data_IF_787450110506
#
_entry.id   IF_787450110506
#
_cell.length_a   1.000
_cell.length_b   1.000
_cell.length_c   1.000
_cell.angle_alpha   90.00
_cell.angle_beta   90.00
_cell.angle_gamma   90.00
#
_symmetry.space_group_name_H-M   'P 1'
#
loop_
_entity.id
_entity.type
_entity.pdbx_description
1 polymer ?
#
# COMPACT_ATOMS: atom_id res chain seq x y z
N UNK A 1 13.67 -24.74 -2.26
CA UNK A 1 12.38 -24.69 -0.92
C UNK A 1 12.24 -22.91 -1.09
N UNK A 2 10.53 -22.53 -1.47
CA UNK A 2 10.45 -21.19 -1.82
C UNK A 2 8.90 -21.20 -0.90
N UNK A 3 9.47 -20.47 0.19
CA UNK A 3 7.97 -20.24 1.19
C UNK A 3 7.20 -19.31 0.28
N UNK A 4 6.17 -19.38 -0.24
CA UNK A 4 5.62 -18.26 -0.24
C UNK A 4 3.90 -18.82 -0.26
N UNK A 5 3.49 -18.09 0.54
CA UNK A 5 2.00 -18.63 1.38
C UNK A 5 1.83 -17.75 2.82
N UNK A 6 2.04 -16.50 3.48
CA UNK A 6 1.51 -16.45 4.76
C UNK A 6 1.33 -14.82 4.54
N UNK A 7 0.12 -14.99 4.66
CA UNK A 7 -0.26 -13.39 4.17
C UNK A 7 -0.49 -12.82 5.40
N UNK A 8 0.72 -12.44 6.27
CA UNK A 8 0.52 -12.28 7.89
C UNK A 8 0.73 -10.33 7.83
N UNK A 9 0.00 -9.59 9.13
CA UNK A 9 0.88 -8.37 9.49
C UNK A 9 2.02 -8.28 9.18
N UNK A 10 2.21 -7.50 8.76
CA UNK A 10 3.86 -7.07 8.67
C UNK A 10 4.24 -5.86 8.53
N UNK A 11 5.20 -4.80 9.21
CA UNK A 11 5.15 -3.85 8.92
C UNK A 11 6.43 -3.45 8.04
N UNK A 12 5.49 -2.41 6.99
CA UNK A 12 6.74 -2.10 6.04
C UNK A 12 6.64 -0.15 5.60
N UNK A 13 8.36 -0.05 5.23
CA UNK A 13 8.46 1.00 5.54
C UNK A 13 8.13 1.47 4.34
N UNK A 14 7.45 3.45 4.27
CA UNK A 14 7.36 4.06 3.19
C UNK A 14 8.46 4.53 2.10
N UNK A 15 8.55 4.19 1.09
CA UNK A 15 9.85 4.41 -0.02
C UNK A 15 9.35 6.38 -0.12
N UNK A 16 8.42 6.75 0.17
CA UNK A 16 8.30 8.56 -0.21
C UNK A 16 8.65 8.78 1.30
N UNK A 17 7.41 8.43 3.04
CA UNK A 17 7.62 9.36 3.93
C UNK A 17 8.74 8.74 4.96
N UNK A 18 9.55 7.40 4.34
CA UNK A 18 9.88 6.54 5.60
C UNK A 18 9.22 6.05 6.88
N UNK A 19 7.94 6.39 6.96
CA UNK A 19 7.01 6.01 7.88
C UNK A 19 7.16 4.59 7.34
N UNK A 20 7.09 3.70 9.10
CA UNK A 20 6.48 2.46 9.09
C UNK A 20 4.85 2.29 9.36
N UNK A 21 4.18 1.42 8.17
CA UNK A 21 2.80 1.25 8.16
C UNK A 21 2.84 -0.26 8.23
N UNK A 22 1.84 -0.46 9.21
CA UNK A 22 1.31 -1.65 8.84
C UNK A 22 0.44 -2.34 7.51
N UNK A 23 0.75 -3.35 6.83
CA UNK A 23 0.98 -4.11 5.76
C UNK A 23 0.00 -4.97 6.36
N UNK A 24 -1.43 -5.23 6.61
CA UNK A 24 -1.64 -6.00 6.90
C UNK A 24 -2.16 -7.57 6.22
N UNK A 25 -2.57 -8.90 7.08
CA UNK A 25 -3.48 -9.59 6.06
C UNK A 25 -4.34 -9.59 5.04
N UNK A 26 -4.85 -8.85 5.18
CA UNK A 26 -6.49 -8.29 5.18
C UNK A 26 -6.26 -7.35 3.94
N UNK A 27 -5.29 -6.26 3.66
CA UNK A 27 -5.19 -5.60 2.74
C UNK A 27 -4.00 -6.62 1.80
N UNK A 28 -2.90 -7.22 2.31
CA UNK A 28 -2.40 -8.26 1.24
C UNK A 28 -3.52 -9.11 0.09
N UNK A 29 -4.25 -9.67 0.97
CA UNK A 29 -5.58 -10.36 0.46
C UNK A 29 -6.02 -9.93 -0.57
N UNK A 30 -6.33 -8.54 -0.30
CA UNK A 30 -7.29 -7.73 -0.89
C UNK A 30 -6.31 -7.25 -2.71
N UNK A 31 -4.93 -7.03 -2.35
CA UNK A 31 -4.08 -6.39 -3.10
C UNK A 31 -4.02 -7.97 -4.04
N UNK A 32 -3.43 -8.95 -3.45
CA UNK A 32 -3.43 -10.40 -4.58
C UNK A 32 -5.02 -10.93 -5.63
N UNK A 33 -5.91 -10.55 -4.56
CA UNK A 33 -7.47 -10.88 -5.16
C UNK A 33 -7.76 -10.01 -6.38
N UNK A 34 -6.67 -8.57 -6.15
CA UNK A 34 -7.36 -7.84 -7.48
C UNK A 34 -6.43 -8.11 -8.61
N UNK A 35 -5.01 -8.90 -8.39
CA UNK A 35 -4.12 -8.95 -9.29
C UNK A 35 -3.04 -7.31 -8.84
N UNK A 36 -3.55 -7.03 -8.09
CA UNK A 36 -2.51 -5.65 -7.84
C UNK A 36 -1.23 -6.32 -7.08
N UNK A 37 -0.36 -5.06 -7.65
CA UNK A 37 0.74 -5.30 -6.88
C UNK A 37 1.07 -4.26 -5.43
N UNK A 38 2.04 -5.26 -4.57
CA UNK A 38 2.04 -4.73 -3.06
C UNK A 38 2.01 -3.35 -2.98
N UNK A 39 1.82 -2.86 -2.05
CA UNK A 39 2.23 -1.10 -1.80
C UNK A 39 3.53 -0.87 -1.36
N UNK A 40 4.38 0.01 -2.25
CA UNK A 40 5.14 0.94 -1.64
C UNK A 40 5.40 2.14 -0.40
N UNK A 41 4.31 2.58 -0.75
CA UNK A 41 3.65 3.65 -0.43
C UNK A 41 2.81 3.45 0.80
N UNK A 42 2.87 4.37 2.13
CA UNK A 42 1.63 4.22 3.08
C UNK A 42 0.23 4.29 2.43
N UNK A 43 -0.54 4.02 3.36
CA UNK A 43 -2.06 4.60 3.23
C UNK A 43 -1.95 6.65 2.94
N UNK A 44 -1.41 6.75 3.92
CA UNK A 44 -1.46 7.86 3.83
C UNK A 44 -0.81 8.54 3.19
N UNK A 45 -0.02 8.44 2.29
CA UNK A 45 1.20 9.29 0.91
C UNK A 45 0.09 8.67 -0.18
N UNK A 46 -0.62 7.96 0.07
CA UNK A 46 -1.18 7.54 -0.94
C UNK A 46 -3.01 8.77 -1.12
N UNK A 47 -3.37 8.37 -0.14
CA UNK A 47 -4.62 9.52 0.41
C UNK A 47 -3.94 10.56 -0.16
N UNK A 48 -2.90 10.86 0.39
CA UNK A 48 -2.37 12.46 0.16
C UNK A 48 -2.39 12.96 -1.31
N UNK A 49 -1.89 11.77 -1.84
CA UNK A 49 -1.77 11.92 -3.32
C UNK A 49 -2.90 12.02 -4.18
N UNK A 50 -4.18 11.42 -3.64
CA UNK A 50 -5.29 11.07 -4.32
C UNK A 50 -5.71 12.63 -3.77
N UNK A 51 -5.68 13.25 -2.87
CA UNK A 51 -6.10 14.66 -2.50
C UNK A 51 -6.03 15.60 -3.34
N UNK A 52 -4.17 15.80 -3.54
CA UNK A 52 -3.56 16.57 -3.78
C UNK A 52 -3.99 16.27 -5.94
N UNK A 53 -4.15 14.78 -6.46
CA UNK A 53 -4.72 15.01 -7.67
C UNK A 53 -6.16 15.49 -7.77
N UNK A 54 -6.88 15.15 -6.82
CA UNK A 54 -8.40 15.40 -6.92
C UNK A 54 -8.57 17.10 -7.26
N UNK A 55 -7.42 17.96 -6.72
CA UNK A 55 -7.71 19.60 -7.08
C UNK A 55 -6.82 19.67 -8.15
N UNK A 56 -6.76 19.15 -8.81
CA UNK A 56 -5.97 19.33 -10.55
C UNK A 56 -6.87 18.65 -11.69
N UNK A 57 -8.04 18.71 -11.32
CA UNK A 57 -8.59 18.12 -12.12
C UNK A 57 -9.87 19.23 -12.59
N UNK A 58 -9.51 20.44 -12.19
CA UNK A 58 -10.06 21.45 -12.63
C UNK A 58 -9.27 22.26 -13.87
N UNK A 59 -9.24 21.88 -14.86
CA UNK A 59 -9.36 23.09 -16.16
C UNK A 59 -9.93 22.82 -17.15
#
# INVERSE_FOLDING_TARGET
MGEQSGFKDKWSRCVDCGQAFLFSEGEQRFFWSKGLEKPKRCPDCRELRKRTLARAHHG
#
